data_IF_858055243868
#
_entry.id   IF_858055243868
#
_cell.length_a   1.000
_cell.length_b   1.000
_cell.length_c   1.000
_cell.angle_alpha   90.00
_cell.angle_beta   90.00
_cell.angle_gamma   90.00
#
_symmetry.space_group_name_H-M   'P 1'
#
loop_
_entity.id
_entity.type
_entity.pdbx_description
1 polymer ?
#
# COMPACT_ATOMS: atom_id res chain seq x y z
N UNK A 1 5.99 -15.38 -0.66
CA UNK A 1 4.33 -15.34 0.19
C UNK A 1 3.74 -15.95 0.37
N UNK A 2 3.09 -16.87 1.35
CA UNK A 2 2.03 -17.57 1.65
C UNK A 2 0.35 -16.62 1.72
N UNK A 3 0.91 -15.63 3.08
CA UNK A 3 -0.65 -15.29 3.20
C UNK A 3 -0.45 -13.76 3.15
N UNK A 4 -0.91 -12.68 2.17
CA UNK A 4 -0.52 -11.17 2.62
C UNK A 4 -2.26 -10.50 3.26
N UNK A 5 -2.15 -9.30 3.60
CA UNK A 5 -3.42 -8.90 4.54
C UNK A 5 -3.45 -7.79 3.78
N UNK A 6 -4.52 -7.15 3.25
CA UNK A 6 -4.92 -5.57 2.73
C UNK A 6 -4.75 -4.87 3.93
N UNK A 7 -4.12 -3.62 3.63
CA UNK A 7 -3.87 -2.99 5.54
C UNK A 7 -5.02 -2.22 6.01
N UNK A 8 -6.42 -2.31 5.31
CA UNK A 8 -7.15 -1.53 5.51
C UNK A 8 -8.27 -2.47 6.36
N UNK A 9 -8.24 -3.57 6.42
CA UNK A 9 -9.04 -4.52 6.77
C UNK A 9 -8.59 -5.39 8.36
N UNK A 10 -7.18 -4.91 8.43
CA UNK A 10 -6.56 -5.02 9.82
C UNK A 10 -7.13 -4.55 10.93
N UNK A 11 -7.49 -5.18 11.93
CA UNK A 11 -8.08 -4.19 13.44
C UNK A 11 -6.98 -3.81 14.54
N UNK A 12 -6.84 -3.08 13.63
CA UNK A 12 -5.44 -2.09 14.71
C UNK A 12 -5.32 -0.54 13.97
N UNK A 13 -5.20 0.12 15.02
CA UNK A 13 -5.55 1.89 14.44
C UNK A 13 -3.63 2.26 14.03
N UNK A 14 -2.82 1.69 14.59
CA UNK A 14 -1.52 2.39 14.18
C UNK A 14 -0.72 1.07 13.14
N UNK A 15 0.07 1.67 12.38
CA UNK A 15 1.01 0.79 11.11
C UNK A 15 1.85 -0.35 12.12
N UNK A 16 2.27 0.33 13.12
CA UNK A 16 3.85 -0.65 14.08
C UNK A 16 2.22 -2.02 14.51
N UNK A 17 1.11 -1.62 14.93
CA UNK A 17 0.17 -2.68 15.53
C UNK A 17 -0.28 -3.64 14.94
N UNK A 18 -0.74 -2.65 13.43
CA UNK A 18 -0.53 -4.12 12.04
C UNK A 18 0.41 -4.56 11.91
N UNK A 19 1.26 -4.35 11.87
CA UNK A 19 2.72 -5.25 11.46
C UNK A 19 2.63 -6.32 12.58
N UNK A 20 2.73 -5.74 13.64
CA UNK A 20 3.12 -6.73 14.82
C UNK A 20 1.51 -7.91 15.00
N UNK A 21 0.37 -7.58 14.58
CA UNK A 21 -0.65 -8.35 14.67
C UNK A 21 -0.68 -9.29 13.20
N UNK A 22 -0.17 -9.20 12.41
CA UNK A 22 0.04 -9.47 11.36
C UNK A 22 1.36 -11.19 11.23
N UNK A 23 2.23 -10.69 12.45
CA UNK A 23 3.05 -11.51 12.34
C UNK A 23 2.64 -12.20 13.72
N UNK A 24 1.71 -11.79 14.43
CA UNK A 24 1.44 -12.95 15.62
C UNK A 24 0.25 -13.69 15.00
N UNK A 25 -0.72 -13.33 13.51
CA UNK A 25 -1.28 -14.22 13.32
C UNK A 25 -0.89 -14.53 12.11
N UNK A 26 0.63 -15.03 11.94
CA UNK A 26 1.28 -15.99 11.09
C UNK A 26 1.47 -15.23 9.08
N UNK A 27 1.07 -14.41 9.29
CA UNK A 27 0.71 -13.51 8.03
C UNK A 27 2.72 -13.65 7.34
N UNK A 28 2.46 -13.45 6.16
CA UNK A 28 4.24 -13.25 5.65
C UNK A 28 4.18 -11.57 4.89
N UNK A 29 2.93 -11.51 4.84
CA UNK A 29 3.39 -9.68 4.34
C UNK A 29 1.88 -9.03 4.70
N UNK A 30 1.27 -7.66 3.90
CA UNK A 30 0.86 -6.69 3.52
C UNK A 30 0.77 -6.12 2.05
N UNK A 31 -0.28 -6.02 1.75
CA UNK A 31 -0.93 -5.01 0.86
C UNK A 31 -0.80 -3.87 1.33
N UNK A 32 0.28 -2.81 0.98
CA UNK A 32 -0.22 -1.32 1.80
C UNK A 32 -1.93 -0.50 1.02
N UNK A 33 -2.09 0.64 1.56
CA UNK A 33 -2.53 1.69 1.00
C UNK A 33 -1.62 2.42 -0.01
N UNK A 34 -1.48 2.83 -1.28
CA UNK A 34 -0.53 3.80 -2.25
C UNK A 34 -1.21 5.43 -1.69
N UNK A 35 -2.62 5.72 -1.76
CA UNK A 35 -2.89 6.85 -1.17
C UNK A 35 -2.24 7.45 0.10
N UNK A 36 -1.62 8.23 -0.05
CA UNK A 36 -1.25 9.12 1.44
C UNK A 36 0.30 8.32 1.72
N UNK A 37 1.12 7.28 0.63
CA UNK A 37 1.98 6.38 1.10
C UNK A 37 3.39 7.07 1.24
N UNK A 38 4.13 8.33 -0.12
CA UNK A 38 4.32 8.92 0.31
C UNK A 38 4.71 9.80 1.58
N UNK A 39 3.67 9.91 1.82
CA UNK A 39 3.86 11.13 3.22
C UNK A 39 4.43 10.26 4.89
N UNK A 40 3.86 9.13 4.35
CA UNK A 40 4.10 7.82 5.36
C UNK A 40 5.71 7.29 5.28
N UNK A 41 6.01 7.22 3.97
CA UNK A 41 7.39 6.36 3.44
C UNK A 41 8.41 5.76 4.00
N UNK A 42 8.79 6.70 4.91
CA UNK A 42 10.21 6.90 6.30
C UNK A 42 9.59 6.30 7.39
N UNK A 43 8.39 5.94 8.02
CA UNK A 43 7.81 5.19 9.16
C UNK A 43 7.44 3.73 8.40
N UNK A 44 6.68 3.70 7.08
CA UNK A 44 6.75 2.40 6.60
C UNK A 44 7.94 1.56 6.66
N UNK A 45 8.60 1.86 5.91
CA UNK A 45 10.42 1.36 5.57
C UNK A 45 10.79 1.27 7.34
N UNK A 46 11.06 1.57 7.95
CA UNK A 46 11.64 2.05 9.33
C UNK A 46 11.03 0.65 10.02
N UNK A 47 9.70 0.39 10.39
CA UNK A 47 8.91 -0.62 10.98
C UNK A 47 8.98 -1.97 9.92
N UNK A 48 8.46 -2.24 8.01
CA UNK A 48 8.88 -2.89 7.70
C UNK A 48 10.20 -3.96 7.64
N UNK A 49 11.68 -2.99 7.99
CA UNK A 49 12.92 -3.49 7.61
C UNK A 49 13.27 -3.95 9.05
N UNK A 50 11.83 -4.03 10.46
CA UNK A 50 12.81 -4.55 11.25
C UNK A 50 11.44 -5.55 11.64
N UNK A 51 10.61 -5.94 10.53
CA UNK A 51 9.71 -6.92 10.62
C UNK A 51 9.86 -8.41 10.05
N UNK A 52 9.20 -9.62 10.14
CA UNK A 52 9.11 -10.39 9.37
C UNK A 52 8.60 -10.28 8.02
N UNK A 53 7.66 -9.35 8.03
CA UNK A 53 6.13 -9.21 7.31
C UNK A 53 6.69 -8.69 5.99
N UNK A 54 6.72 -9.01 4.04
CA UNK A 54 7.17 -8.04 3.50
C UNK A 54 5.98 -7.37 2.89
N UNK A 55 6.03 -5.65 2.00
CA UNK A 55 5.08 -5.47 1.43
C UNK A 55 4.77 -6.75 0.26
N UNK A 56 3.60 -6.97 -0.41
CA UNK A 56 3.11 -7.83 -0.84
C UNK A 56 2.86 -6.85 -2.56
N UNK A 57 1.76 -6.53 -2.27
CA UNK A 57 1.24 -4.76 -3.24
C UNK A 57 1.03 -4.12 -2.90
N UNK A 58 0.98 -2.84 -3.61
CA UNK A 58 0.71 -1.15 -3.63
C UNK A 58 -0.82 -1.19 -4.09
N UNK A 59 -1.98 -0.99 -3.16
CA UNK A 59 -3.14 -0.61 -3.63
C UNK A 59 -3.43 0.89 -4.42
N UNK A 60 -3.53 1.48 -5.40
CA UNK A 60 -2.90 2.79 -5.71
C UNK A 60 -4.37 3.00 -5.29
N UNK A 61 -5.35 3.30 -4.96
CA UNK A 61 -6.95 3.92 -4.65
C UNK A 61 -6.75 5.33 -5.35
N UNK A 62 -6.90 4.98 -6.91
CA UNK A 62 -6.69 6.04 -7.82
C UNK A 62 -8.47 6.95 -7.16
N UNK A 63 -8.56 7.97 -7.79
CA UNK A 63 -9.34 9.04 -7.16
C UNK A 63 -10.58 8.70 -8.32
N UNK A 64 -10.53 8.55 -9.19
CA UNK A 64 -11.54 8.14 -10.30
C UNK A 64 -11.39 7.01 -11.13
N UNK A 65 -12.46 6.07 -11.58
CA UNK A 65 -12.27 4.75 -12.48
C UNK A 65 -11.13 5.26 -13.33
N UNK A 66 -10.42 4.48 -13.94
CA UNK A 66 -9.98 4.63 -15.24
C UNK A 66 -10.40 4.48 -16.21
N UNK A 67 -11.87 3.80 -16.32
CA UNK A 67 -12.91 3.53 -17.47
C UNK A 67 -14.61 4.54 -16.70
N UNK A 68 -13.56 5.79 -16.71
CA UNK A 68 -14.91 6.70 -15.79
C UNK A 68 -15.52 7.60 -17.38
N UNK A 69 -16.72 7.81 -17.64
CA UNK A 69 -17.40 8.37 -18.86
C UNK A 69 -16.81 9.79 -18.81
N UNK A 70 -16.19 10.39 -17.93
CA UNK A 70 -15.65 11.82 -18.00
C UNK A 70 -13.92 11.95 -18.07
N UNK A 71 -13.47 12.26 -19.73
CA UNK A 71 -12.47 12.18 -20.12
C UNK A 71 -11.26 12.79 -18.90
N UNK A 72 -11.39 13.81 -18.37
CA UNK A 72 -10.77 14.53 -17.22
C UNK A 72 -10.42 13.52 -16.14
N UNK A 73 -11.64 12.95 -14.97
CA UNK A 73 -11.35 11.90 -14.81
C UNK A 73 -10.41 10.76 -14.46
N UNK A 74 -10.90 10.45 -16.13
CA UNK A 74 -9.92 9.61 -16.67
C UNK A 74 -8.30 9.59 -16.98
N UNK A 75 -7.96 11.14 -17.19
CA UNK A 75 -6.37 11.50 -17.44
C UNK A 75 -5.93 11.87 -16.09
N UNK A 76 -7.02 12.03 -14.98
CA UNK A 76 -6.38 12.30 -13.60
C UNK A 76 -6.10 10.52 -13.01
N UNK A 77 -6.69 9.85 -13.20
CA UNK A 77 -6.78 8.15 -12.74
C UNK A 77 -5.13 7.91 -13.80
N UNK A 78 -4.87 8.12 -14.62
CA UNK A 78 -3.71 7.65 -15.48
C UNK A 78 -2.26 8.26 -14.92
N UNK A 79 -2.69 9.41 -14.92
CA UNK A 79 -1.02 10.49 -14.37
C UNK A 79 -0.96 9.81 -12.88
N UNK A 80 -2.76 9.73 -11.98
CA UNK A 80 -1.60 8.53 -10.31
C UNK A 80 -1.37 7.31 -10.90
N UNK A 81 -1.46 7.05 -11.70
CA UNK A 81 -0.83 5.66 -12.09
C UNK A 81 0.68 5.60 -12.52
N UNK A 82 1.01 6.77 -13.30
CA UNK A 82 2.34 6.49 -13.76
C UNK A 82 3.67 7.14 -12.41
N UNK A 83 2.51 7.86 -11.84
CA UNK A 83 3.23 8.46 -10.30
C UNK A 83 3.74 7.19 -9.20
N UNK A 84 2.73 6.31 -9.37
CA UNK A 84 2.72 5.05 -8.76
C UNK A 84 4.03 4.08 -9.22
N UNK A 85 4.02 3.68 -10.30
CA UNK A 85 5.01 2.92 -11.29
C UNK A 85 6.67 3.91 -11.00
N UNK A 86 6.89 5.25 -10.81
CA UNK A 86 8.14 5.24 -10.73
C UNK A 86 8.25 5.59 -9.49
N UNK A 87 7.85 4.85 -8.10
CA UNK A 87 8.04 4.48 -6.74
C UNK A 87 8.17 2.84 -6.87
N UNK A 88 7.95 2.40 -7.82
CA UNK A 88 8.72 0.92 -8.00
C UNK A 88 10.13 0.55 -8.34
N UNK A 89 10.56 1.95 -8.99
CA UNK A 89 12.09 1.09 -9.65
C UNK A 89 13.31 1.66 -8.42
N UNK A 90 12.35 2.16 -7.88
CA UNK A 90 13.27 2.59 -6.48
C UNK A 90 13.93 1.66 -5.44
N UNK A 91 13.46 0.30 -5.71
CA UNK A 91 13.48 -0.87 -4.47
C UNK A 91 14.92 -1.61 -5.14
#
# INVERSE_FOLDING_TARGET
MKLACGETIIPKDTFKEKIQFLESAGYEGIDLVGAGLKERLEEVEDIISKSKIKVGAIYSRLQYPILSSDIREREIAIEQLKASENQRDRG
#
